data_IF_898173339833
#
_entry.id   IF_898173339833
#
_cell.length_a   1.000
_cell.length_b   1.000
_cell.length_c   1.000
_cell.angle_alpha   90.00
_cell.angle_beta   90.00
_cell.angle_gamma   90.00
#
_symmetry.space_group_name_H-M   'P 1'
#
loop_
_entity.id
_entity.type
_entity.pdbx_description
1 polymer ?
#
# COMPACT_ATOMS: atom_id res chain seq x y z
N UNK A 1 9.99 3.41 4.27
CA UNK A 1 8.75 3.01 5.65
C UNK A 1 8.14 1.07 5.28
N UNK A 2 7.90 0.76 4.21
CA UNK A 2 7.88 -0.85 3.85
C UNK A 2 8.70 -1.92 4.95
N UNK A 3 9.58 -1.64 4.61
CA UNK A 3 10.86 -2.64 5.57
C UNK A 3 10.86 -2.73 6.83
N UNK A 4 10.58 -1.62 7.56
CA UNK A 4 10.18 -1.02 9.02
C UNK A 4 8.63 -1.95 9.05
N UNK A 5 7.72 -2.42 8.23
CA UNK A 5 6.59 -2.53 8.23
C UNK A 5 6.26 -4.59 8.08
N UNK A 6 7.27 -4.73 8.06
CA UNK A 6 8.08 -5.65 7.47
C UNK A 6 7.68 -6.61 7.06
N UNK A 7 7.65 -5.64 5.18
CA UNK A 7 7.50 -6.19 4.19
C UNK A 7 9.27 -7.07 3.23
N UNK A 8 9.39 -8.03 2.95
CA UNK A 8 10.07 -8.74 2.49
C UNK A 8 10.33 -7.97 0.74
N UNK A 9 9.03 -7.40 0.02
CA UNK A 9 9.64 -7.02 -1.21
C UNK A 9 9.59 -5.58 -1.13
N UNK A 10 9.69 -4.88 0.06
CA UNK A 10 9.34 -3.58 0.13
C UNK A 10 9.88 -2.54 -1.08
N UNK A 11 11.23 -2.42 -1.41
CA UNK A 11 11.99 -2.68 -2.71
C UNK A 11 11.32 -2.06 -4.39
N UNK A 12 11.03 -3.63 -4.34
CA UNK A 12 9.78 -3.83 -5.75
C UNK A 12 8.79 -3.49 -5.47
N UNK A 13 8.25 -3.03 -4.36
CA UNK A 13 6.60 -2.39 -4.10
C UNK A 13 6.79 -0.83 -3.88
N UNK A 14 7.93 -0.11 -3.72
CA UNK A 14 8.18 0.90 -3.52
C UNK A 14 8.43 1.29 -5.08
N UNK A 15 8.87 0.52 -6.35
CA UNK A 15 9.22 0.43 -7.50
C UNK A 15 8.33 1.24 -8.38
N UNK A 16 6.95 0.62 -7.75
CA UNK A 16 5.66 0.68 -7.96
C UNK A 16 5.02 1.45 -7.99
N UNK A 17 4.68 1.84 -6.69
CA UNK A 17 4.14 2.99 -5.90
C UNK A 17 4.85 4.09 -6.07
N UNK A 18 5.80 4.56 -6.12
CA UNK A 18 6.20 5.77 -6.30
C UNK A 18 6.03 6.60 -7.70
N UNK A 19 5.69 5.40 -9.05
CA UNK A 19 5.41 6.18 -10.04
C UNK A 19 3.95 6.21 -10.17
N UNK A 20 3.23 5.59 -9.13
CA UNK A 20 1.81 5.64 -9.32
C UNK A 20 0.96 6.48 -8.68
N UNK A 21 1.74 7.40 -7.82
CA UNK A 21 1.30 8.31 -7.08
C UNK A 21 1.57 9.47 -8.32
N UNK A 22 2.86 9.43 -8.84
CA UNK A 22 3.16 10.48 -9.73
C UNK A 22 2.32 10.58 -11.00
N UNK A 23 1.74 9.41 -11.35
CA UNK A 23 1.13 9.36 -12.54
C UNK A 23 -0.62 8.99 -12.44
N UNK A 24 -0.67 9.48 -10.76
CA UNK A 24 -1.95 9.77 -10.40
C UNK A 24 -2.52 11.25 -10.93
N UNK A 25 -0.82 11.75 -9.72
CA UNK A 25 -1.10 13.75 -9.96
C UNK A 25 -0.92 13.74 -11.08
N UNK A 26 -0.42 13.41 -12.35
CA UNK A 26 -0.51 14.06 -13.45
C UNK A 26 -1.94 13.79 -14.24
N UNK A 27 -2.13 12.60 -14.30
CA UNK A 27 -3.23 11.75 -14.99
C UNK A 27 -4.97 12.25 -14.84
N UNK A 28 -5.00 12.43 -13.85
CA UNK A 28 -6.27 13.14 -13.15
C UNK A 28 -6.92 14.33 -12.79
N UNK A 29 -7.69 14.56 -12.89
CA UNK A 29 -7.83 16.45 -12.93
C UNK A 29 -7.53 16.62 -11.63
N UNK A 30 -6.86 17.93 -11.68
CA UNK A 30 -6.79 18.70 -10.32
C UNK A 30 -7.96 19.27 -10.21
N UNK A 31 -8.41 18.42 -8.80
CA UNK A 31 -9.46 18.74 -8.13
C UNK A 31 -9.13 18.85 -6.74
N UNK A 32 -9.42 19.96 -5.68
CA UNK A 32 -9.48 20.72 -4.63
C UNK A 32 -8.89 19.30 -3.66
N UNK A 33 -9.65 18.51 -3.81
CA UNK A 33 -9.99 17.02 -2.47
C UNK A 33 -8.61 16.07 -2.91
N UNK A 34 -8.28 15.92 -3.90
CA UNK A 34 -7.53 15.32 -3.94
C UNK A 34 -5.97 15.67 -3.65
N UNK A 35 -5.68 14.72 -3.14
CA UNK A 35 -3.97 14.20 -2.06
C UNK A 35 -3.33 13.36 -3.01
N UNK A 36 -2.69 13.99 -3.88
CA UNK A 36 -1.46 12.62 -3.82
C UNK A 36 -0.02 12.98 -3.67
N UNK A 37 0.01 13.18 -3.03
CA UNK A 37 1.62 14.59 -2.17
C UNK A 37 1.90 13.20 -1.17
N UNK A 38 3.31 13.47 -0.43
CA UNK A 38 3.72 12.58 0.70
C UNK A 38 2.99 12.15 1.65
N UNK A 39 1.75 13.03 1.67
CA UNK A 39 0.71 12.96 2.66
C UNK A 39 -0.09 11.83 2.76
N UNK A 40 -0.49 11.76 1.69
CA UNK A 40 -1.19 10.76 1.21
C UNK A 40 -0.42 9.41 1.29
N UNK A 41 1.36 9.26 -0.09
CA UNK A 41 1.49 8.48 0.35
C UNK A 41 1.80 7.91 1.57
N UNK A 42 2.34 8.26 2.83
CA UNK A 42 2.99 7.85 4.32
C UNK A 42 1.29 7.22 4.79
N UNK A 43 0.51 7.63 4.87
CA UNK A 43 -1.17 7.24 5.17
C UNK A 43 -1.15 6.22 4.79
N UNK A 44 -0.88 5.71 3.25
CA UNK A 44 -1.06 4.17 2.62
C UNK A 44 -0.19 3.47 3.30
N UNK A 45 1.43 4.08 3.29
CA UNK A 45 2.46 2.82 3.86
C UNK A 45 1.76 2.48 5.44
N UNK A 46 1.39 3.25 5.92
CA UNK A 46 0.66 3.49 7.70
C UNK A 46 -0.23 2.12 7.32
N UNK A 47 -1.43 2.28 6.61
CA UNK A 47 -2.01 1.65 6.10
C UNK A 47 -1.95 0.22 6.31
N UNK A 48 -1.18 -0.05 4.96
CA UNK A 48 -0.38 -1.32 4.76
C UNK A 48 0.01 -2.09 5.73
N UNK A 49 0.48 -1.43 6.42
CA UNK A 49 1.83 -1.76 7.75
C UNK A 49 0.47 -2.54 8.92
N UNK A 50 -0.62 -1.68 9.01
CA UNK A 50 -1.48 -2.01 10.12
C UNK A 50 -2.28 -3.05 9.35
N UNK A 51 -2.28 -3.29 8.11
CA UNK A 51 -3.40 -4.43 7.42
C UNK A 51 -2.68 -5.74 7.53
N UNK A 52 -1.06 -5.84 6.79
CA UNK A 52 -0.29 -6.68 7.01
C UNK A 52 -0.30 -7.25 8.26
N UNK A 53 -0.30 -6.61 9.60
CA UNK A 53 0.10 -7.00 10.98
C UNK A 53 -1.41 -7.56 11.21
N UNK A 54 -2.79 -7.18 11.18
CA UNK A 54 -4.13 -7.92 10.87
C UNK A 54 -4.22 -9.23 10.48
N UNK A 55 -3.65 -9.36 9.25
CA UNK A 55 -3.60 -10.47 8.46
C UNK A 55 -2.41 -11.81 8.89
N UNK A 56 -1.46 -11.44 9.78
CA UNK A 56 -0.89 -12.11 10.34
C UNK A 56 -0.90 -12.06 11.66
N UNK A 57 -1.99 -11.71 13.00
CA UNK A 57 -2.74 -12.37 13.56
C UNK A 57 -4.27 -13.12 13.24
N UNK A 58 -4.71 -12.69 11.92
CA UNK A 58 -5.96 -13.86 11.84
C UNK A 58 -5.39 -15.09 11.01
N UNK A 59 -4.76 -14.79 10.76
CA UNK A 59 -3.85 -16.71 10.01
C UNK A 59 -2.77 -17.08 10.72
N UNK A 60 -2.98 -17.57 12.02
CA UNK A 60 -1.80 -18.15 12.90
C UNK A 60 -1.28 -19.76 12.40
N UNK A 61 -0.08 -19.46 11.27
CA UNK A 61 1.16 -20.48 11.50
C UNK A 61 0.64 -21.54 10.12
N UNK A 62 0.59 -20.98 8.89
CA UNK A 62 0.62 -21.62 7.74
C UNK A 62 1.99 -20.89 6.78
N UNK A 63 2.92 -22.18 7.04
CA UNK A 63 3.90 -21.43 5.39
C UNK A 63 3.91 -21.08 4.46
N UNK A 64 3.17 -20.16 4.40
CA UNK A 64 3.09 -19.71 2.75
C UNK A 64 4.40 -19.84 1.79
N UNK A 65 4.42 -20.41 0.99
CA UNK A 65 5.21 -20.23 -0.53
C UNK A 65 5.89 -18.83 -0.75
N UNK A 66 7.45 -19.00 -0.83
CA UNK A 66 7.75 -17.51 -0.89
C UNK A 66 7.40 -16.62 -2.09
N UNK A 67 6.51 -17.43 -2.69
CA UNK A 67 5.81 -16.77 -4.05
C UNK A 67 4.51 -16.40 -3.79
N UNK A 68 3.71 -16.92 -2.68
CA UNK A 68 2.27 -16.97 -2.16
C UNK A 68 2.67 -15.19 -1.22
N UNK A 69 3.65 -15.42 -0.36
CA UNK A 69 3.83 -14.36 0.32
C UNK A 69 4.05 -12.71 -0.31
N UNK A 70 5.16 -12.90 -1.97
CA UNK A 70 4.87 -11.56 -2.20
C UNK A 70 3.70 -10.84 -3.17
N UNK A 71 3.00 -12.02 -3.35
CA UNK A 71 1.67 -11.67 -4.02
C UNK A 71 0.46 -11.30 -2.92
N UNK A 72 0.97 -11.66 -2.09
CA UNK A 72 -0.15 -11.26 -0.44
C UNK A 72 0.86 -9.64 -0.07
N UNK A 73 1.87 -9.47 -0.15
CA UNK A 73 2.39 -8.10 0.15
C UNK A 73 1.78 -7.16 -0.87
N UNK A 74 1.69 -7.31 -1.98
CA UNK A 74 1.14 -6.60 -3.52
C UNK A 74 -0.52 -6.16 -2.69
N UNK A 75 -1.00 -7.69 -2.60
CA UNK A 75 -2.86 -7.49 -2.27
C UNK A 75 -2.92 -6.16 -1.29
N UNK A 76 -2.10 -6.52 -0.11
CA UNK A 76 -2.20 -5.75 0.88
C UNK A 76 -1.56 -4.37 0.70
N UNK A 77 -1.17 -3.91 0.33
CA UNK A 77 -0.15 -2.49 -0.78
C UNK A 77 -1.77 -1.81 -1.26
N UNK A 78 -2.04 -2.84 -2.35
CA UNK A 78 -3.56 -2.27 -3.22
C UNK A 78 -4.29 -2.17 -2.60
N UNK A 79 -4.93 -3.09 -1.44
CA UNK A 79 -5.87 -2.68 -0.31
C UNK A 79 -5.96 -1.27 0.60
N UNK A 80 -4.78 -1.39 0.47
CA UNK A 80 -4.00 0.06 1.32
C UNK A 80 -4.15 1.47 1.05
N UNK A 81 -4.19 1.19 -0.93
CA UNK A 81 -4.33 2.41 -1.70
C UNK A 81 -5.94 2.84 -1.83
N UNK A 82 -6.53 1.94 -1.95
CA UNK A 82 -8.15 1.41 -2.39
C UNK A 82 -8.64 2.57 -1.38
N UNK A 83 -8.55 1.92 0.40
CA UNK A 83 -9.37 2.31 1.37
C UNK A 83 -8.64 3.93 2.11
N UNK A 84 -7.61 4.28 1.15
CA UNK A 84 -6.84 5.42 2.00
C UNK A 84 -7.17 6.21 0.67
N UNK A 85 -7.68 6.20 -0.56
CA UNK A 85 -7.79 6.88 -1.60
C UNK A 85 -8.87 7.04 -2.13
N UNK A 86 -10.09 5.84 -2.23
CA UNK A 86 -11.21 6.23 -2.58
C UNK A 86 -12.26 6.33 -1.27
N UNK A 87 -11.80 6.28 0.12
CA UNK A 87 -12.40 7.07 1.10
C UNK A 87 -12.27 8.47 1.51
N UNK A 88 -11.31 8.97 0.76
CA UNK A 88 -11.08 10.46 0.93
C UNK A 88 -12.35 11.45 -0.12
N UNK A 89 -12.69 10.59 -1.51
CA UNK A 89 -13.57 10.96 -1.91
C UNK A 89 -15.48 11.04 -1.88
N UNK A 90 -15.75 10.51 -0.59
CA UNK A 90 -17.18 10.12 -0.44
C UNK A 90 -17.93 11.57 0.67
#
# INVERSE_FOLDING_TARGET
>A
MLFSKGFRTAETLASKVEPFFSLCSEQLLSQPHYDFGLRALKAVLISAGHLKRARLQAGGSGGASVASGDQAEQEILIQSVTETIVKVGG
#
